data_IF_334329084827
#
_entry.id   IF_334329084827
#
_cell.length_a   1.000
_cell.length_b   1.000
_cell.length_c   1.000
_cell.angle_alpha   90.00
_cell.angle_beta   90.00
_cell.angle_gamma   90.00
#
_symmetry.space_group_name_H-M   'P 1'
#
loop_
_entity.id
_entity.type
_entity.pdbx_description
1 polymer ?
#
# COMPACT_ATOMS: atom_id res chain seq x y z
N UNK A 1 7.44 14.48 -10.66
CA UNK A 1 7.06 13.49 -10.88
C UNK A 1 7.73 12.41 -9.85
N UNK A 2 6.87 11.47 -9.20
CA UNK A 2 6.92 10.55 -7.96
C UNK A 2 7.77 9.43 -7.64
N UNK A 3 9.27 9.62 -7.34
CA UNK A 3 9.93 8.17 -7.23
C UNK A 3 9.14 6.75 -7.18
N UNK A 4 8.26 7.35 -5.96
CA UNK A 4 7.23 6.11 -5.37
C UNK A 4 6.58 5.21 -6.30
N UNK A 5 5.98 6.18 -7.30
CA UNK A 5 4.62 5.75 -8.21
C UNK A 5 5.24 5.30 -9.23
N UNK A 6 6.33 5.82 -9.25
CA UNK A 6 7.27 5.07 -10.68
C UNK A 6 8.11 3.66 -10.17
N UNK A 7 8.04 3.39 -8.84
CA UNK A 7 8.95 2.06 -8.08
C UNK A 7 7.15 1.31 -8.11
N UNK A 8 6.09 1.43 -8.12
CA UNK A 8 4.32 1.35 -7.95
C UNK A 8 4.12 0.62 -9.45
N UNK A 9 5.03 1.47 -10.74
CA UNK A 9 4.45 1.00 -11.64
C UNK A 9 5.19 -0.16 -12.51
N UNK A 10 6.71 0.01 -11.80
CA UNK A 10 7.95 -0.63 -12.51
C UNK A 10 7.87 -1.79 -11.52
N UNK A 11 7.85 -1.82 -10.29
CA UNK A 11 8.15 -3.15 -9.64
C UNK A 11 6.67 -3.24 -8.68
N UNK A 12 5.66 -3.06 -9.22
CA UNK A 12 4.65 -3.52 -8.44
C UNK A 12 4.23 -5.53 -7.96
N UNK A 13 4.77 -6.27 -8.52
CA UNK A 13 4.79 -7.24 -8.47
C UNK A 13 5.70 -7.74 -7.11
N UNK A 14 7.25 -7.24 -7.32
CA UNK A 14 8.09 -7.41 -6.37
C UNK A 14 7.85 -6.89 -5.12
N UNK A 15 7.43 -5.87 -4.71
CA UNK A 15 6.36 -5.34 -3.62
C UNK A 15 5.45 -6.22 -3.62
N UNK A 16 4.81 -6.50 -4.56
CA UNK A 16 3.66 -7.86 -3.71
C UNK A 16 4.02 -9.31 -3.34
N UNK A 17 5.08 -9.59 -3.96
CA UNK A 17 5.69 -11.19 -3.78
C UNK A 17 6.39 -10.73 -2.11
N UNK A 18 7.26 -9.98 -1.82
CA UNK A 18 7.90 -9.79 -0.73
C UNK A 18 7.04 -9.36 0.51
N UNK A 19 5.99 -8.77 0.55
CA UNK A 19 4.90 -8.54 1.57
C UNK A 19 3.92 -9.99 1.70
N UNK A 20 4.02 -10.61 0.39
CA UNK A 20 3.31 -12.04 0.45
C UNK A 20 4.77 -13.23 1.17
N UNK A 21 5.37 -13.05 0.87
CA UNK A 21 6.91 -13.76 1.76
C UNK A 21 6.30 -13.30 3.05
N UNK A 22 6.71 -12.43 3.39
CA UNK A 22 6.45 -11.77 4.88
C UNK A 22 5.19 -12.00 5.53
N UNK A 23 3.84 -12.29 5.11
CA UNK A 23 2.43 -12.15 5.58
C UNK A 23 1.73 -13.33 5.38
N UNK A 24 2.34 -14.23 4.37
CA UNK A 24 1.62 -15.61 3.79
C UNK A 24 0.15 -15.52 4.02
N UNK A 25 -0.61 -14.85 3.18
CA UNK A 25 -1.67 -14.26 2.96
C UNK A 25 -2.55 -15.23 2.37
N UNK A 26 -4.02 -15.14 2.05
CA UNK A 26 -4.95 -16.03 1.68
C UNK A 26 -4.81 -15.13 0.35
N UNK A 27 -5.35 -16.47 -1.20
CA UNK A 27 -5.56 -15.87 -2.28
C UNK A 27 -6.49 -14.39 -2.82
N UNK A 28 -7.51 -14.05 -1.75
CA UNK A 28 -8.34 -13.10 -1.61
C UNK A 28 -7.60 -12.34 -0.55
N UNK A 29 -7.28 -12.21 -0.14
CA UNK A 29 -5.99 -11.16 0.86
C UNK A 29 -4.89 -10.47 -0.57
N UNK A 30 -4.65 -11.49 -1.08
CA UNK A 30 -3.49 -10.90 -1.38
C UNK A 30 -4.02 -9.91 -3.09
N UNK A 31 -4.87 -10.46 -3.77
CA UNK A 31 -5.72 -9.93 -4.63
C UNK A 31 -6.01 -8.37 -4.41
N UNK A 32 -6.34 -8.31 -3.01
CA UNK A 32 -7.07 -6.54 -2.23
C UNK A 32 -5.87 -5.84 -2.53
N UNK A 33 -4.51 -6.24 -1.91
CA UNK A 33 -3.33 -6.05 -1.55
C UNK A 33 -2.75 -5.36 -2.62
N UNK A 34 -2.88 -6.07 -4.17
CA UNK A 34 -2.27 -5.94 -5.32
C UNK A 34 -3.48 -4.40 -5.83
N UNK A 35 -4.35 -4.79 -5.63
CA UNK A 35 -5.98 -3.51 -6.43
C UNK A 35 -5.33 -2.45 -5.13
N UNK A 36 -4.64 -2.51 -3.71
CA UNK A 36 -4.61 -1.46 -3.26
C UNK A 36 -3.15 -0.89 -3.78
N UNK A 37 -1.93 -1.50 -3.88
CA UNK A 37 -0.75 -0.69 -4.25
C UNK A 37 -1.08 -0.72 -6.20
N UNK A 38 -1.79 -0.63 -6.80
CA UNK A 38 -2.14 -0.30 -8.04
C UNK A 38 -2.75 1.32 -7.47
N UNK A 39 -3.93 0.87 -7.02
CA UNK A 39 -4.38 2.90 -6.61
C UNK A 39 -3.76 3.64 -5.31
N UNK A 40 -2.63 2.99 -5.14
CA UNK A 40 -1.81 3.93 -3.88
C UNK A 40 -1.13 4.24 -4.82
N UNK A 41 -0.49 3.84 -6.33
CA UNK A 41 0.81 4.49 -7.55
C UNK A 41 -0.43 5.17 -8.12
N UNK A 42 -1.39 5.10 -8.21
CA UNK A 42 -2.40 6.50 -8.49
C UNK A 42 -2.46 7.50 -7.82
N UNK A 43 -2.85 7.60 -6.27
CA UNK A 43 -2.62 8.12 -5.73
C UNK A 43 -1.44 9.26 -5.57
N UNK A 44 -0.19 8.62 -5.57
CA UNK A 44 0.83 8.91 -5.44
C UNK A 44 1.40 9.99 -6.43
N UNK A 45 0.82 9.67 -7.66
CA UNK A 45 0.95 10.08 -9.33
C UNK A 45 0.02 11.71 -8.81
N UNK A 46 -1.24 11.18 -8.85
CA UNK A 46 -1.92 12.59 -8.43
C UNK A 46 -1.91 13.29 -7.46
N UNK A 47 -0.96 13.22 -6.22
CA UNK A 47 -0.53 13.68 -5.61
C UNK A 47 -1.70 14.02 -4.29
N UNK A 48 -2.96 13.14 -4.40
CA UNK A 48 -4.25 13.42 -3.41
C UNK A 48 -4.71 11.74 -3.73
N UNK A 49 -5.54 11.62 -2.61
CA UNK A 49 -6.08 10.33 -2.60
C UNK A 49 -7.17 10.32 -3.59
N UNK A 50 -6.96 8.84 -4.23
CA UNK A 50 -7.87 8.35 -5.37
C UNK A 50 -9.10 7.63 -4.59
N UNK A 51 -10.61 7.87 -5.14
CA UNK A 51 -11.38 6.91 -4.62
C UNK A 51 -11.12 5.44 -4.90
N UNK A 52 -10.57 5.55 -5.72
CA UNK A 52 -9.83 3.70 -5.79
C UNK A 52 -8.91 3.25 -4.93
N UNK A 53 -8.32 3.84 -4.19
CA UNK A 53 -7.47 3.70 -2.88
C UNK A 53 -8.03 3.38 -1.54
N UNK A 54 -9.42 4.35 -1.51
CA UNK A 54 -10.11 3.62 -0.67
C UNK A 54 -11.09 3.00 -0.59
N UNK A 55 -11.69 2.21 -1.83
CA UNK A 55 -12.30 0.81 -2.67
C UNK A 55 -11.58 -0.14 -2.09
N UNK A 56 -10.19 -0.05 -2.68
CA UNK A 56 -9.52 -1.25 -2.41
C UNK A 56 -8.77 -1.49 -0.78
N UNK A 57 -8.89 -0.22 -0.02
CA UNK A 57 -8.48 -0.32 1.05
C UNK A 57 -9.77 -0.88 2.52
N UNK A 58 -10.84 -0.59 1.60
CA UNK A 58 -12.10 -1.34 2.41
C UNK A 58 -12.46 -3.10 1.61
N UNK A 59 -11.79 -3.31 0.83
CA UNK A 59 -11.81 -4.50 0.68
C UNK A 59 -10.63 -5.29 0.75
N UNK A 60 -9.45 -4.53 1.25
CA UNK A 60 -8.33 -5.69 2.28
C UNK A 60 -9.37 -5.89 3.63
N UNK A 61 -9.85 -4.38 4.07
CA UNK A 61 -10.18 -4.72 5.69
C UNK A 61 -10.93 -5.92 5.67
N UNK A 62 -11.90 -6.08 4.59
CA UNK A 62 -13.63 -7.04 4.46
C UNK A 62 -12.85 -8.17 4.38
N UNK A 63 -11.43 -8.27 4.08
CA UNK A 63 -10.87 -9.82 3.78
C UNK A 63 -10.05 -9.94 5.00
N UNK A 64 -9.39 -8.98 5.83
CA UNK A 64 -8.19 -8.84 6.38
C UNK A 64 -9.00 -9.87 7.69
N UNK A 65 -8.49 -10.92 8.44
CA UNK A 65 -8.57 -11.93 8.93
C UNK A 65 -8.62 -11.25 10.75
N UNK A 66 -7.81 -10.36 10.77
CA UNK A 66 -8.34 -9.43 12.60
C UNK A 66 -7.26 -8.29 12.30
N UNK A 67 -7.55 -7.41 13.02
CA UNK A 67 -6.93 -5.74 13.11
C UNK A 67 -5.78 -5.90 13.14
N UNK A 68 -5.22 -6.59 13.79
CA UNK A 68 -3.88 -6.31 14.17
C UNK A 68 -2.42 -6.78 12.60
N UNK A 69 -3.33 -8.03 11.68
CA UNK A 69 -2.92 -8.17 10.71
C UNK A 69 -2.96 -7.37 9.46
N UNK A 70 -4.17 -6.43 9.45
CA UNK A 70 -4.40 -5.45 8.29
C UNK A 70 -3.29 -4.09 8.91
N UNK A 71 -3.18 -3.98 10.32
CA UNK A 71 -1.86 -3.16 10.60
C UNK A 71 -0.68 -3.57 10.22
N UNK A 72 -0.17 -4.56 10.74
CA UNK A 72 0.81 -5.11 10.03
C UNK A 72 1.25 -4.69 8.77
N UNK A 73 0.00 -5.27 7.98
CA UNK A 73 0.36 -5.32 6.24
C UNK A 73 0.56 -3.76 5.92
N UNK A 74 -0.10 -2.82 6.46
CA UNK A 74 0.19 -1.40 6.06
C UNK A 74 1.67 -1.16 6.16
N UNK A 75 2.47 -1.50 7.33
CA UNK A 75 3.27 -1.26 7.95
C UNK A 75 4.12 -2.10 7.38
N UNK A 76 3.57 -3.12 6.96
CA UNK A 76 4.90 -4.09 6.09
C UNK A 76 4.93 -2.89 4.24
N UNK A 77 4.14 -3.10 3.90
CA UNK A 77 3.85 -2.50 2.32
C UNK A 77 4.80 -0.85 2.28
N UNK A 78 4.49 -0.02 2.96
CA UNK A 78 5.11 1.18 3.29
C UNK A 78 6.41 0.74 3.71
N UNK A 79 7.00 0.40 4.42
CA UNK A 79 8.55 -0.09 4.67
C UNK A 79 9.23 -0.91 3.85
N UNK A 80 8.34 -1.86 2.65
CA UNK A 80 8.73 -2.55 1.65
C UNK A 80 8.97 -1.55 0.39
N UNK A 81 7.66 -0.22 0.50
CA UNK A 81 8.02 0.16 -0.71
C UNK A 81 9.25 1.73 -0.34
N UNK A 82 9.80 1.61 1.22
CA UNK A 82 10.66 2.62 0.87
C UNK A 82 11.91 1.65 0.62
N UNK A 83 12.22 0.60 1.18
CA UNK A 83 13.53 -0.18 0.80
C UNK A 83 13.57 -0.41 -0.45
N UNK A 84 12.68 -0.41 -1.57
CA UNK A 84 12.56 -0.29 -2.88
C UNK A 84 13.21 1.23 -3.36
N UNK A 85 12.66 2.12 -2.53
CA UNK A 85 13.05 3.59 -2.90
C UNK A 85 14.67 3.58 -2.95
N UNK A 86 15.25 3.03 -1.52
CA UNK A 86 16.32 2.97 -1.06
C UNK A 86 17.49 2.22 -1.87
N UNK A 87 16.74 0.43 -2.67
CA UNK A 87 17.71 0.03 -3.11
C UNK A 87 17.80 0.20 -4.62
N UNK A 88 16.56 0.83 -4.62
CA UNK A 88 16.74 1.50 -6.29
C UNK A 88 17.49 3.10 -6.77
N UNK A 89 18.32 3.23 -5.56
CA UNK A 89 18.86 4.08 -5.02
C UNK A 89 18.58 5.91 -6.00
N UNK A 90 17.14 5.88 -6.09
CA UNK A 90 16.19 7.01 -6.75
C UNK A 90 16.33 8.18 -5.64
N UNK A 91 16.27 9.25 -5.94
CA UNK A 91 16.44 10.68 -5.28
C UNK A 91 14.87 10.65 -4.98
N UNK A 92 14.49 10.80 -3.04
CA UNK A 92 12.89 11.01 -2.75
C UNK A 92 12.83 12.22 -1.99
N UNK A 93 12.19 12.76 -2.01
CA UNK A 93 11.94 13.72 -1.12
C UNK A 93 11.06 13.67 0.31
N UNK A 94 11.66 14.60 1.60
CA UNK A 94 10.43 14.20 2.66
C UNK A 94 9.14 14.39 2.29
N UNK A 95 8.53 15.54 0.99
CA UNK A 95 7.19 16.00 0.87
C UNK A 95 6.91 14.19 0.26
N UNK A 96 7.08 13.62 -0.65
CA UNK A 96 6.94 12.63 -1.22
C UNK A 96 6.87 11.00 0.26
N UNK A 97 7.54 11.35 1.00
CA UNK A 97 7.43 10.52 1.95
C UNK A 97 6.45 10.56 2.85
N UNK A 98 6.08 12.22 3.27
CA UNK A 98 4.66 12.42 3.98
C UNK A 98 3.27 12.14 3.30
N UNK A 99 3.30 12.22 1.61
CA UNK A 99 2.53 12.45 0.78
C UNK A 99 2.11 10.40 1.28
N UNK A 100 3.21 9.48 0.70
CA UNK A 100 2.85 8.27 1.22
C UNK A 100 2.18 7.65 2.60
N UNK A 101 3.07 8.35 3.72
CA UNK A 101 2.56 8.23 4.72
C UNK A 101 1.40 8.44 5.12
N UNK A 102 0.78 9.97 4.75
CA UNK A 102 -0.74 10.25 4.85
C UNK A 102 -1.83 9.42 3.69
N UNK A 103 -0.67 9.18 3.14
CA UNK A 103 -1.81 7.49 1.45
C UNK A 103 -1.79 6.51 2.62
N UNK A 104 -1.24 5.91 3.29
CA UNK A 104 -1.03 4.87 3.91
C UNK A 104 -1.95 4.71 4.63
N UNK A 105 -2.08 5.95 5.86
CA UNK A 105 -2.71 6.12 7.04
C UNK A 105 -4.21 6.33 6.83
N UNK A 106 -4.74 6.81 5.60
CA UNK A 106 -5.80 6.85 5.49
C UNK A 106 -6.28 5.92 4.91
N UNK A 107 -5.58 4.94 3.99
CA UNK A 107 -5.82 3.59 3.54
C UNK A 107 -6.35 2.58 4.59
N UNK A 108 -5.68 2.33 5.97
CA UNK A 108 -5.43 1.98 7.18
C UNK A 108 -6.81 2.13 7.59
N UNK A 109 -7.24 3.06 7.94
CA UNK A 109 -7.78 4.18 8.58
C UNK A 109 -9.66 3.31 8.25
N UNK A 110 -9.59 3.21 6.74
CA UNK A 110 -10.38 3.39 5.56
C UNK A 110 -10.87 1.20 5.64
N UNK A 111 -9.61 1.01 5.39
CA UNK A 111 -9.53 -0.56 5.88
C UNK A 111 -10.22 -1.06 7.26
N UNK A 112 -9.36 -0.51 8.48
CA UNK A 112 -9.89 -0.82 9.64
C UNK A 112 -11.64 -0.79 10.22
N UNK A 113 -12.31 0.96 9.31
CA UNK A 113 -13.73 1.06 9.53
C UNK A 113 -13.90 -0.36 8.93
N UNK A 114 -14.01 -0.75 7.74
CA UNK A 114 -14.65 -1.84 6.73
C UNK A 114 -14.63 -3.43 7.56
N UNK A 115 -13.65 -3.15 8.32
CA UNK A 115 -13.21 -4.75 9.17
C UNK A 115 -13.69 -4.79 10.20
N UNK A 116 -13.99 -4.09 10.97
CA UNK A 116 -15.32 -3.50 11.96
C UNK A 116 -17.07 -3.71 11.61
N UNK A 117 -17.16 -3.48 10.59
CA UNK A 117 -18.58 -4.00 9.89
C UNK A 117 -18.80 -5.43 9.46
#
# INVERSE_FOLDING_TARGET
MSALADILKEEHERVLERWALRTRPSAGVREAVAQLLTALGASLRAGQVQPALLEAAREHGRRSPHLDALARDYGLLRDGLLDRVEESSRPMTLAEVRVLTDLVDRALAEGAAAHAR
#
